data_IF_882985689224
#
_entry.id   IF_882985689224
#
_cell.length_a   1.000
_cell.length_b   1.000
_cell.length_c   1.000
_cell.angle_alpha   90.00
_cell.angle_beta   90.00
_cell.angle_gamma   90.00
#
_symmetry.space_group_name_H-M   'P 1'
#
loop_
_entity.id
_entity.type
_entity.pdbx_description
1 polymer ?
#
# COMPACT_ATOMS: atom_id res chain seq x y z
N UNK A 1 21.71 -0.99 -28.86
CA UNK A 1 20.83 -0.96 -29.98
C UNK A 1 19.66 0.28 -29.36
N UNK A 2 18.90 -0.35 -28.04
CA UNK A 2 17.53 0.09 -27.62
C UNK A 2 17.72 0.89 -26.35
N UNK A 3 19.07 1.34 -26.28
CA UNK A 3 19.29 2.14 -24.48
C UNK A 3 18.40 3.69 -25.07
N UNK A 4 17.90 4.09 -25.81
CA UNK A 4 17.38 5.13 -25.67
C UNK A 4 16.39 5.06 -25.08
N UNK A 5 15.05 3.79 -24.87
CA UNK A 5 13.80 3.48 -24.18
C UNK A 5 14.17 3.29 -23.31
N UNK A 6 15.32 3.78 -22.26
CA UNK A 6 15.53 3.86 -20.46
C UNK A 6 14.61 5.05 -20.53
N UNK A 7 15.24 6.02 -21.50
CA UNK A 7 15.23 7.51 -21.25
C UNK A 7 13.40 7.72 -21.37
N UNK A 8 12.33 7.25 -20.34
CA UNK A 8 11.06 7.54 -20.25
C UNK A 8 10.11 8.84 -20.14
N UNK A 9 11.25 9.72 -20.17
CA UNK A 9 10.41 11.21 -20.49
C UNK A 9 11.11 11.73 -21.76
N UNK A 10 11.60 11.13 -22.64
CA UNK A 10 12.34 11.32 -23.68
C UNK A 10 10.91 11.20 -24.96
N UNK A 11 10.99 12.63 -25.53
CA UNK A 11 10.30 12.73 -26.52
C UNK A 11 10.20 11.71 -27.66
N UNK A 12 11.52 11.02 -27.90
CA UNK A 12 11.79 10.15 -28.92
C UNK A 12 11.07 8.83 -28.40
N UNK A 13 11.13 8.45 -26.95
CA UNK A 13 10.37 7.05 -26.69
C UNK A 13 8.95 7.51 -26.47
N UNK A 14 8.43 8.72 -25.98
CA UNK A 14 6.79 9.34 -26.47
C UNK A 14 6.45 8.60 -27.78
N UNK A 15 7.18 9.53 -28.81
CA UNK A 15 6.54 9.34 -29.99
C UNK A 15 6.50 7.74 -30.25
N UNK A 16 7.59 6.88 -29.99
CA UNK A 16 7.75 5.49 -30.34
C UNK A 16 6.59 4.82 -29.71
N UNK A 17 6.22 5.01 -28.31
CA UNK A 17 4.98 4.44 -27.64
C UNK A 17 3.50 4.65 -28.25
N UNK A 18 3.81 6.39 -29.04
CA UNK A 18 2.59 5.94 -29.68
C UNK A 18 1.82 5.62 -31.02
N UNK A 19 3.48 5.29 -31.64
CA UNK A 19 3.07 4.44 -32.52
C UNK A 19 2.98 3.04 -32.68
N UNK A 20 3.64 2.65 -31.32
CA UNK A 20 3.14 1.03 -31.20
C UNK A 20 1.86 1.05 -30.88
N UNK A 21 1.58 1.98 -29.91
CA UNK A 21 -0.18 1.72 -29.55
C UNK A 21 -0.75 2.08 -30.78
N UNK A 22 -0.66 2.45 -31.45
CA UNK A 22 -1.36 3.07 -33.19
C UNK A 22 -1.60 1.75 -33.59
N UNK A 23 -0.67 1.08 -33.70
CA UNK A 23 -0.26 -0.05 -34.48
C UNK A 23 -1.37 -1.87 -33.54
N UNK A 24 -0.92 -1.35 -32.94
CA UNK A 24 -1.36 -2.51 -31.74
C UNK A 24 -2.80 -2.44 -32.02
N UNK A 25 -3.55 -1.05 -31.71
CA UNK A 25 -4.92 -0.98 -31.94
C UNK A 25 -5.38 -0.67 -33.59
N UNK A 26 -5.16 -0.71 -34.21
CA UNK A 26 -5.25 -0.93 -35.99
C UNK A 26 -5.28 -2.12 -35.96
N UNK A 27 -4.23 -2.95 -34.91
CA UNK A 27 -4.47 -4.80 -35.35
C UNK A 27 -5.59 -5.13 -34.30
N UNK A 28 -6.18 -4.88 -32.97
CA UNK A 28 -6.58 -5.36 -32.56
C UNK A 28 -8.44 -4.91 -32.61
N UNK A 29 -8.37 -3.76 -32.94
CA UNK A 29 -10.12 -3.60 -33.55
C UNK A 29 -10.30 -4.30 -34.73
N UNK A 30 -9.39 -4.72 -35.27
CA UNK A 30 -10.08 -5.07 -36.30
C UNK A 30 -10.62 -7.07 -36.58
N UNK A 31 -10.47 -7.26 -35.26
CA UNK A 31 -10.94 -8.64 -34.58
C UNK A 31 -12.45 -8.41 -34.27
N UNK A 32 -13.08 -9.49 -35.32
CA UNK A 32 -14.71 -9.05 -35.50
C UNK A 32 -15.34 -9.54 -33.76
N UNK A 33 -14.41 -10.26 -33.58
CA UNK A 33 -14.80 -10.64 -31.69
C UNK A 33 -15.13 -9.88 -30.55
N UNK A 34 -14.02 -8.87 -30.78
CA UNK A 34 -13.67 -8.07 -29.81
C UNK A 34 -15.01 -7.40 -29.56
N UNK A 35 -16.30 -6.83 -29.73
CA UNK A 35 -17.24 -6.34 -29.58
C UNK A 35 -18.20 -7.14 -28.50
N UNK A 36 -18.24 -8.68 -29.02
CA UNK A 36 -19.11 -9.24 -28.59
C UNK A 36 -18.14 -10.46 -27.11
N UNK A 37 -16.90 -10.35 -27.67
CA UNK A 37 -15.82 -10.61 -26.23
C UNK A 37 -16.14 -9.73 -25.01
N UNK A 38 -16.10 -8.11 -25.32
CA UNK A 38 -16.71 -7.07 -25.05
C UNK A 38 -17.98 -7.02 -24.07
N UNK A 39 -18.64 -7.48 -24.78
CA UNK A 39 -20.27 -7.50 -24.32
C UNK A 39 -20.30 -8.36 -23.00
N UNK A 40 -20.06 -9.56 -23.38
CA UNK A 40 -20.00 -10.55 -22.70
C UNK A 40 -19.38 -10.35 -21.42
N UNK A 41 -18.12 -9.75 -21.51
CA UNK A 41 -17.26 -9.45 -20.06
C UNK A 41 -18.04 -8.82 -19.57
N UNK A 42 -18.54 -7.28 -19.84
CA UNK A 42 -19.16 -6.44 -19.24
C UNK A 42 -20.58 -7.02 -18.64
N UNK A 43 -20.83 -7.76 -19.15
CA UNK A 43 -22.63 -8.44 -18.55
C UNK A 43 -21.86 -9.68 -17.32
N UNK A 44 -20.67 -9.85 -17.30
CA UNK A 44 -20.17 -10.81 -16.09
C UNK A 44 -19.58 -9.81 -15.19
N UNK A 45 -19.16 -9.14 -15.35
CA UNK A 45 -17.86 -8.01 -14.34
C UNK A 45 -18.88 -7.37 -13.81
N UNK A 46 -20.35 -6.52 -14.27
CA UNK A 46 -21.06 -6.05 -13.26
C UNK A 46 -22.20 -6.60 -12.41
N UNK A 47 -20.83 -6.73 -11.22
CA UNK A 47 -22.00 -7.23 -9.88
C UNK A 47 -21.64 -6.84 -9.19
N UNK A 48 -22.28 -6.73 -7.97
CA UNK A 48 -22.14 -5.63 -6.55
C UNK A 48 -21.22 -7.15 -5.79
N UNK A 49 -20.00 -6.39 -4.98
CA UNK A 49 -19.35 -7.07 -4.38
C UNK A 49 -18.26 -6.42 -3.03
N UNK A 50 -18.62 -6.88 -2.29
CA UNK A 50 -18.16 -6.98 -0.93
C UNK A 50 -16.76 -8.07 -0.57
N UNK A 51 -16.10 -6.90 0.28
CA UNK A 51 -14.75 -7.83 0.79
C UNK A 51 -15.31 -8.41 2.08
N UNK A 52 -14.44 -9.30 2.03
CA UNK A 52 -14.43 -9.67 3.61
C UNK A 52 -14.27 -8.74 4.85
N UNK A 53 -15.78 -8.52 5.66
CA UNK A 53 -15.36 -7.16 6.76
C UNK A 53 -14.34 -7.34 7.96
N UNK A 54 -13.60 -6.24 8.24
CA UNK A 54 -13.11 -5.81 9.89
C UNK A 54 -13.76 -5.35 10.46
N UNK A 55 -13.23 -6.35 12.05
CA UNK A 55 -13.92 -5.56 12.95
C UNK A 55 -13.05 -4.67 13.98
N UNK A 56 -13.22 -3.78 14.30
CA UNK A 56 -12.23 -2.26 14.65
C UNK A 56 -12.98 -1.69 15.64
N UNK A 57 -12.88 -1.70 16.93
CA UNK A 57 -13.46 -0.80 17.85
C UNK A 57 -15.07 -0.57 17.62
N UNK A 58 -15.56 -1.97 17.30
CA UNK A 58 -16.89 -2.47 17.30
C UNK A 58 -17.68 -1.84 15.88
N UNK A 59 -16.66 -1.24 15.35
CA UNK A 59 -17.30 -0.74 13.65
C UNK A 59 -17.05 -1.78 12.62
N UNK A 60 -17.87 -1.76 11.78
CA UNK A 60 -17.32 -3.37 10.61
C UNK A 60 -16.90 -2.23 9.44
N UNK A 61 -15.98 -2.47 8.40
CA UNK A 61 -15.39 -1.85 7.83
C UNK A 61 -14.88 -3.19 6.57
N UNK A 62 -15.27 -2.27 5.62
CA UNK A 62 -15.20 -3.14 4.21
C UNK A 62 -15.18 -2.55 3.01
N UNK A 63 -14.31 -3.17 1.96
CA UNK A 63 -14.88 -2.51 0.28
C UNK A 63 -15.88 -2.91 -0.45
N UNK A 64 -16.77 -2.01 -0.84
CA UNK A 64 -17.83 -2.28 -1.90
C UNK A 64 -17.76 -1.55 -3.02
N UNK A 65 -18.01 -2.37 -3.94
CA UNK A 65 -18.18 -1.99 -5.60
C UNK A 65 -19.72 -2.58 -6.08
N UNK A 66 -20.43 -1.48 -6.65
CA UNK A 66 -21.55 -1.79 -7.04
C UNK A 66 -21.47 -2.75 -8.79
N UNK A 67 -20.35 -2.68 -9.06
CA UNK A 67 -19.91 -3.63 -10.12
C UNK A 67 -19.43 -2.08 -11.16
N UNK A 68 -20.58 -1.20 -11.30
CA UNK A 68 -19.82 0.07 -12.43
C UNK A 68 -18.61 0.78 -12.01
N UNK A 69 -17.86 0.37 -10.99
CA UNK A 69 -17.58 2.03 -10.39
C UNK A 69 -15.85 1.40 -10.71
N UNK A 70 -15.01 2.16 -11.09
CA UNK A 70 -13.80 1.68 -11.56
C UNK A 70 -12.96 1.00 -10.44
N UNK A 71 -13.20 1.56 -9.20
CA UNK A 71 -12.68 1.10 -8.20
C UNK A 71 -13.61 1.28 -6.60
N UNK A 72 -13.64 0.12 -5.88
CA UNK A 72 -14.25 0.37 -4.47
C UNK A 72 -14.18 1.15 -3.97
N UNK A 73 -15.33 1.68 -3.08
CA UNK A 73 -14.91 2.14 -1.83
C UNK A 73 -15.02 1.41 -1.12
N UNK A 74 -14.34 2.31 -0.05
CA UNK A 74 -13.96 1.96 1.85
C UNK A 74 -15.25 2.29 2.36
N UNK A 75 -16.02 1.36 3.31
CA UNK A 75 -16.88 1.49 3.92
C UNK A 75 -17.22 1.28 5.29
N UNK A 76 -18.07 1.98 5.75
CA UNK A 76 -18.35 1.27 7.48
C UNK A 76 -19.62 1.39 7.49
N UNK A 77 -19.50 0.51 8.93
CA UNK A 77 -20.98 0.46 9.84
C UNK A 77 -20.76 0.80 11.22
N UNK A 78 -21.62 1.31 11.90
CA UNK A 78 -21.26 1.78 12.90
C UNK A 78 -21.73 0.27 14.31
N UNK A 79 -23.13 -0.65 13.32
CA UNK A 79 -23.43 -1.39 14.30
C UNK A 79 -23.50 -2.66 12.62
N UNK A 80 -24.02 -3.83 13.33
CA UNK A 80 -24.78 -4.64 12.47
C UNK A 80 -26.28 -4.28 12.24
N UNK A 81 -26.56 -4.10 10.43
CA UNK A 81 -28.17 -3.86 10.51
C UNK A 81 -28.11 -2.10 10.20
N UNK A 82 -27.06 -1.16 10.96
CA UNK A 82 -27.32 0.08 10.76
C UNK A 82 -26.57 0.33 9.47
N UNK A 83 -27.41 1.73 8.62
CA UNK A 83 -26.85 2.22 7.30
C UNK A 83 -25.58 2.68 7.19
N UNK A 84 -24.52 1.83 6.29
CA UNK A 84 -23.62 1.96 5.93
C UNK A 84 -23.26 3.47 5.32
N UNK A 85 -21.63 3.95 5.74
CA UNK A 85 -21.68 4.89 5.60
C UNK A 85 -19.99 5.05 4.58
N UNK A 86 -19.96 5.77 3.59
CA UNK A 86 -18.58 6.09 2.61
C UNK A 86 -17.86 6.47 3.73
N UNK A 87 -16.73 6.18 3.59
CA UNK A 87 -15.28 6.95 4.45
C UNK A 87 -14.07 7.26 2.89
N UNK A 88 -14.01 6.58 2.09
CA UNK A 88 -12.89 6.39 1.23
C UNK A 88 -13.61 6.23 -0.34
N UNK A 89 -13.70 7.37 -1.20
CA UNK A 89 -14.13 6.80 -2.49
C UNK A 89 -12.97 7.35 -3.46
N UNK A 90 -12.42 6.04 -3.69
CA UNK A 90 -10.61 6.38 -4.68
C UNK A 90 -11.25 6.63 -6.07
N UNK A 91 -12.20 6.68 -6.88
CA UNK A 91 -13.20 6.92 -7.88
C UNK A 91 -12.82 9.00 -7.53
N UNK A 92 -12.90 9.93 -6.86
CA UNK A 92 -12.74 11.40 -6.91
C UNK A 92 -11.29 11.38 -6.76
N UNK A 93 -9.98 10.62 -6.45
CA UNK A 93 -8.60 11.27 -6.37
C UNK A 93 -8.20 11.50 -7.62
N UNK A 94 -8.56 11.43 -9.01
CA UNK A 94 -8.16 11.64 -9.81
C UNK A 94 -9.61 11.81 -10.76
N UNK A 95 -9.08 13.19 -11.98
CA UNK A 95 -10.20 12.91 -12.83
C UNK A 95 -10.01 11.58 -14.14
N UNK A 96 -8.55 11.09 -14.26
CA UNK A 96 -8.60 10.03 -15.12
C UNK A 96 -8.56 8.46 -14.38
N UNK A 97 -8.90 8.47 -13.77
CA UNK A 97 -8.62 7.42 -12.59
C UNK A 97 -7.62 7.04 -12.46
N UNK A 98 -6.06 7.41 -12.80
CA UNK A 98 -5.04 7.20 -12.53
C UNK A 98 -4.43 6.33 -11.27
N UNK A 99 -5.26 7.65 -9.99
CA UNK A 99 -4.64 7.57 -8.60
C UNK A 99 -5.65 6.23 -8.27
N UNK A 100 -4.93 5.41 -7.70
CA UNK A 100 -5.46 4.66 -6.67
C UNK A 100 -5.52 4.37 -5.02
N UNK A 101 -6.62 3.66 -4.49
CA UNK A 101 -6.29 3.39 -3.26
C UNK A 101 -5.25 1.99 -3.25
N UNK A 102 -4.31 2.24 -2.54
CA UNK A 102 -3.47 1.03 -2.51
C UNK A 102 -3.17 -0.28 -1.31
N UNK A 103 -3.84 0.31 -0.03
CA UNK A 103 -3.64 -0.08 1.18
C UNK A 103 -4.49 0.58 2.12
N UNK A 104 -5.05 -0.23 2.47
CA UNK A 104 -5.85 0.02 4.10
C UNK A 104 -5.13 -0.15 5.13
N UNK A 105 -5.23 0.04 6.51
CA UNK A 105 -4.89 -0.17 7.72
C UNK A 105 -5.63 0.95 9.04
N UNK A 106 -6.41 -0.37 9.25
CA UNK A 106 -7.55 0.57 10.32
C UNK A 106 -6.89 0.76 12.03
N UNK A 107 -6.91 1.30 12.89
CA UNK A 107 -6.37 1.16 13.70
C UNK A 107 -7.27 0.49 14.74
N UNK A 108 -6.40 -0.03 16.16
CA UNK A 108 -7.26 -1.51 16.80
C UNK A 108 -8.72 -0.98 17.71
N UNK A 109 -8.68 0.55 17.58
CA UNK A 109 -9.96 1.44 18.20
C UNK A 109 -11.20 1.97 17.17
N UNK A 110 -10.76 1.52 16.15
CA UNK A 110 -11.69 1.82 14.77
C UNK A 110 -11.89 3.09 14.96
N UNK A 111 -10.90 4.42 15.35
CA UNK A 111 -10.92 5.97 15.09
C UNK A 111 -10.29 6.47 13.89
N UNK A 112 -9.27 5.77 13.65
CA UNK A 112 -8.56 6.07 12.20
C UNK A 112 -8.08 5.22 11.22
N UNK A 113 -8.14 5.61 10.36
CA UNK A 113 -7.30 4.80 9.17
C UNK A 113 -6.07 5.03 8.18
N UNK A 114 -5.31 4.32 8.46
CA UNK A 114 -4.35 4.47 7.53
C UNK A 114 -4.57 4.21 6.09
N UNK A 115 -4.04 5.09 5.48
CA UNK A 115 -4.97 4.47 4.03
C UNK A 115 -3.45 5.42 3.01
N UNK A 116 -3.10 4.38 1.81
CA UNK A 116 -2.09 4.79 1.19
C UNK A 116 -2.40 4.82 -0.54
N UNK A 117 -2.24 5.94 -0.86
CA UNK A 117 -2.47 6.30 -2.96
C UNK A 117 -1.40 5.95 -3.42
N UNK A 118 -1.37 5.65 -4.33
CA UNK A 118 -0.44 5.22 -5.51
C UNK A 118 -0.89 6.01 -6.94
N UNK A 119 -0.05 6.68 -7.54
CA UNK A 119 -0.34 7.13 -8.93
C UNK A 119 0.61 6.90 -10.01
N UNK A 120 -0.38 6.43 -11.08
CA UNK A 120 -0.47 5.83 -12.68
C UNK A 120 0.40 4.16 -12.14
N UNK A 121 -0.20 3.88 -11.71
CA UNK A 121 0.40 2.45 -11.64
C UNK A 121 2.28 2.13 -10.60
N UNK A 122 2.22 3.35 -9.89
CA UNK A 122 3.62 3.45 -9.07
C UNK A 122 3.62 2.53 -8.20
N UNK A 123 4.57 2.28 -8.02
CA UNK A 123 4.86 1.05 -6.55
C UNK A 123 5.27 2.58 -5.48
N UNK A 124 5.71 3.74 -5.65
CA UNK A 124 5.57 4.49 -4.79
C UNK A 124 4.27 4.78 -4.24
N UNK A 125 4.24 5.19 -3.06
CA UNK A 125 3.11 5.47 -2.41
C UNK A 125 3.26 6.28 -1.14
N UNK A 126 2.40 7.14 -1.25
CA UNK A 126 2.08 8.13 0.23
C UNK A 126 0.82 8.11 0.76
N UNK A 127 1.21 7.28 1.75
CA UNK A 127 0.39 7.27 3.36
C UNK A 127 -0.48 8.38 3.19
N UNK A 128 -1.85 8.31 4.22
CA UNK A 128 -2.29 9.34 4.84
C UNK A 128 -3.70 9.01 6.36
N UNK A 129 -4.10 9.59 6.50
CA UNK A 129 -4.86 9.49 7.90
C UNK A 129 -6.24 9.74 7.47
N UNK A 130 -7.61 9.49 7.97
CA UNK A 130 -8.38 9.49 8.19
C UNK A 130 -8.90 9.28 9.27
N UNK A 131 -9.67 10.40 10.26
CA UNK A 131 -10.57 10.08 11.32
C UNK A 131 -11.63 9.20 10.89
N UNK A 132 -12.40 8.35 11.42
CA UNK A 132 -13.62 7.93 10.88
C UNK A 132 -14.93 8.47 11.42
N UNK A 133 -14.67 9.18 12.89
CA UNK A 133 -15.86 10.08 12.90
C UNK A 133 -16.23 11.08 12.57
N UNK A 134 -15.49 12.19 12.09
CA UNK A 134 -15.20 13.11 11.10
C UNK A 134 -15.44 12.94 9.78
N UNK A 135 -14.71 12.11 9.29
CA UNK A 135 -14.23 11.54 7.76
C UNK A 135 -13.50 12.56 7.17
N UNK A 136 -12.55 13.10 7.80
CA UNK A 136 -11.87 14.35 7.13
C UNK A 136 -10.65 13.52 7.56
N UNK A 137 -9.42 13.51 6.24
CA UNK A 137 -8.44 13.38 6.43
C UNK A 137 -7.18 14.20 7.22
N UNK A 138 -7.09 13.85 8.08
CA UNK A 138 -5.64 14.50 8.58
C UNK A 138 -4.51 15.19 7.49
N UNK A 139 -3.81 16.03 7.80
CA UNK A 139 -2.45 16.69 7.33
C UNK A 139 -1.67 15.98 7.28
N UNK A 140 -1.14 14.65 7.93
CA UNK A 140 -0.61 13.87 7.80
C UNK A 140 0.15 13.27 6.51
N UNK A 141 1.01 13.53 6.16
CA UNK A 141 1.88 12.53 4.43
C UNK A 141 2.66 12.17 4.81
N UNK A 142 2.84 10.82 4.62
CA UNK A 142 3.99 9.84 4.98
C UNK A 142 4.38 9.40 3.37
N UNK A 143 5.90 10.10 2.76
CA UNK A 143 6.08 9.66 0.67
C UNK A 143 7.32 9.10 1.56
N UNK A 144 7.84 8.67 0.35
CA UNK A 144 8.57 7.95 -0.33
C UNK A 144 8.69 6.40 0.17
N UNK A 145 7.65 5.92 0.38
CA UNK A 145 7.32 4.52 1.14
C UNK A 145 6.94 3.33 -0.25
N UNK A 146 7.33 1.71 0.03
CA UNK A 146 7.46 1.31 -1.04
C UNK A 146 7.05 -0.05 -0.88
N UNK A 147 6.47 -0.84 -1.06
CA UNK A 147 6.26 -2.07 0.02
C UNK A 147 5.76 -2.49 1.15
N UNK A 148 5.35 -1.19 1.77
CA UNK A 148 5.45 -1.01 3.11
C UNK A 148 3.39 -1.42 3.56
N UNK A 149 3.37 -1.81 4.32
CA UNK A 149 2.05 -1.82 5.24
C UNK A 149 1.80 -0.81 6.52
N UNK A 150 0.95 -0.13 7.35
CA UNK A 150 0.85 0.49 8.33
C UNK A 150 0.60 -0.26 9.33
N UNK A 151 1.57 -0.81 10.40
CA UNK A 151 1.24 -1.45 11.81
C UNK A 151 1.19 -0.75 12.93
N UNK A 152 0.01 -0.38 13.68
CA UNK A 152 -0.73 0.00 14.19
C UNK A 152 0.04 0.00 15.95
N UNK A 153 0.61 0.36 16.63
CA UNK A 153 0.44 0.20 18.26
C UNK A 153 -0.94 0.17 18.57
N UNK A 154 -0.84 -1.28 19.42
CA UNK A 154 -1.94 -1.19 20.49
C UNK A 154 -2.82 0.22 21.06
N UNK A 155 -2.27 0.96 21.27
CA UNK A 155 -2.51 1.72 22.04
C UNK A 155 -3.10 3.53 20.98
N UNK A 156 -2.92 2.59 19.79
CA UNK A 156 -3.70 3.77 19.03
C UNK A 156 -2.76 5.12 18.36
N UNK A 157 -1.44 5.35 19.20
CA UNK A 157 -0.85 6.60 18.79
C UNK A 157 -0.11 6.57 17.77
N UNK A 158 -0.28 5.86 16.89
CA UNK A 158 0.43 6.14 15.67
C UNK A 158 1.19 4.57 14.90
N UNK A 159 1.39 4.33 13.85
CA UNK A 159 2.12 3.25 13.30
C UNK A 159 3.44 3.18 12.74
N UNK A 160 3.85 1.75 12.66
CA UNK A 160 5.07 1.78 11.96
C UNK A 160 4.85 1.62 10.27
N UNK A 161 5.95 2.14 9.37
CA UNK A 161 5.97 2.10 8.59
C UNK A 161 7.38 1.97 7.72
N UNK A 162 7.61 1.66 6.80
CA UNK A 162 8.57 1.22 5.22
C UNK A 162 8.88 3.01 5.16
N UNK A 163 9.90 3.23 5.31
CA UNK A 163 10.27 4.39 3.81
C UNK A 163 11.59 4.32 3.53
N UNK A 164 11.58 4.33 2.07
CA UNK A 164 13.15 4.41 1.80
C UNK A 164 13.62 5.81 1.57
N UNK A 165 15.04 5.87 1.30
CA UNK A 165 15.72 6.76 1.06
C UNK A 165 15.07 7.72 -0.27
N UNK A 166 14.94 9.80 -0.24
CA UNK A 166 14.34 10.27 -0.90
C UNK A 166 15.10 9.83 -2.46
N UNK A 167 14.83 9.61 -3.72
CA UNK A 167 15.18 9.41 -4.65
C UNK A 167 15.99 10.40 -5.31
N UNK A 168 16.96 10.41 -5.56
CA UNK A 168 18.43 11.80 -6.24
C UNK A 168 17.68 11.77 -7.59
N UNK A 169 17.36 11.16 -8.22
CA UNK A 169 16.88 10.87 -9.65
C UNK A 169 15.48 11.10 -9.98
N UNK A 170 15.26 10.65 -11.33
CA UNK A 170 13.62 10.06 -11.76
C UNK A 170 13.16 9.22 -10.69
N UNK A 171 12.01 8.85 -9.99
CA UNK A 171 11.68 8.28 -8.84
C UNK A 171 11.22 6.25 -9.33
N UNK A 172 10.76 6.49 -10.24
CA UNK A 172 11.26 5.26 -11.29
C UNK A 172 12.12 4.19 -11.65
N UNK A 173 13.58 5.03 -12.14
CA UNK A 173 14.87 4.47 -12.07
C UNK A 173 15.89 4.27 -11.03
N UNK A 174 15.25 4.44 -9.79
CA UNK A 174 16.27 4.57 -9.20
C UNK A 174 16.12 2.62 -8.07
N UNK A 175 17.24 1.69 -8.33
CA UNK A 175 16.90 0.64 -7.33
C UNK A 175 16.63 1.25 -5.87
N UNK A 176 15.39 -0.06 -5.42
CA UNK A 176 15.09 0.05 -4.09
C UNK A 176 15.75 -0.75 -3.04
N UNK A 177 16.94 0.34 -2.16
CA UNK A 177 17.85 -0.01 -1.25
C UNK A 177 17.76 0.78 -0.22
N UNK A 178 18.40 -0.10 0.94
CA UNK A 178 18.36 0.84 2.25
C UNK A 178 17.32 1.12 2.86
N UNK A 179 15.91 -0.07 2.53
CA UNK A 179 14.77 0.48 3.33
C UNK A 179 15.15 0.68 4.50
N UNK A 180 14.09 1.88 5.67
CA UNK A 180 14.11 2.24 6.96
C UNK A 180 12.81 1.90 7.48
N UNK A 181 12.40 1.29 8.82
CA UNK A 181 11.48 1.27 9.75
C UNK A 181 11.37 2.29 10.46
N UNK A 182 10.64 3.08 10.48
CA UNK A 182 9.98 4.41 10.68
C UNK A 182 8.67 4.12 11.23
N UNK A 183 8.52 5.19 12.98
CA UNK A 183 7.41 4.97 13.62
C UNK A 183 6.89 6.92 13.61
N UNK A 184 5.57 6.61 13.13
CA UNK A 184 5.10 7.62 12.92
C UNK A 184 3.44 7.87 13.74
N UNK A 185 3.88 9.68 14.53
CA UNK A 185 2.32 9.38 15.39
C UNK A 185 1.93 10.47 14.69
N UNK A 186 0.52 10.03 14.65
CA UNK A 186 -0.55 10.49 14.69
C UNK A 186 -1.18 11.84 14.34
N UNK A 187 -1.50 12.77 13.61
CA UNK A 187 -1.43 14.09 13.96
C UNK A 187 0.14 14.99 13.69
N UNK A 188 1.34 13.97 13.21
CA UNK A 188 2.34 14.81 13.37
C UNK A 188 3.06 14.74 11.92
N UNK A 189 4.09 15.94 11.99
CA UNK A 189 4.96 15.55 10.58
C UNK A 189 5.76 14.61 10.04
N UNK A 190 5.87 13.83 9.30
CA UNK A 190 6.71 13.00 9.05
C UNK A 190 8.29 13.26 9.12
N UNK A 191 8.58 14.41 9.28
CA UNK A 191 9.99 14.73 10.20
C UNK A 191 10.48 15.02 11.34
N UNK A 192 9.57 14.87 11.94
CA UNK A 192 9.03 14.11 13.30
C UNK A 192 8.89 12.61 13.67
N UNK A 193 9.08 11.66 12.45
CA UNK A 193 9.05 10.67 13.15
C UNK A 193 10.68 9.69 13.45
N UNK A 194 10.24 8.77 14.69
CA UNK A 194 11.38 8.08 15.21
C UNK A 194 11.70 6.87 14.23
N UNK A 195 12.78 6.82 13.53
CA UNK A 195 13.85 5.75 12.65
C UNK A 195 13.85 4.84 14.06
N UNK A 196 13.40 3.53 13.49
CA UNK A 196 12.91 2.10 14.60
C UNK A 196 14.10 1.19 14.22
N UNK A 197 14.24 0.72 12.62
CA UNK A 197 15.23 0.06 12.68
C UNK A 197 15.96 0.00 10.77
N UNK A 198 16.99 -0.29 11.13
CA UNK A 198 17.94 -0.22 9.54
C UNK A 198 18.96 -0.95 9.76
N UNK A 199 19.38 -1.70 8.72
CA UNK A 199 20.31 -2.09 8.19
C UNK A 199 21.47 -1.84 6.89
N UNK A 200 22.23 -0.76 6.94
CA UNK A 200 22.69 -0.05 5.97
C UNK A 200 23.59 -0.92 5.39
N UNK A 201 24.76 -2.06 6.24
CA UNK A 201 25.33 -3.32 5.86
C UNK A 201 24.68 -3.98 4.64
N UNK A 202 23.36 -4.33 4.93
CA UNK A 202 22.08 -5.08 4.14
C UNK A 202 21.52 -4.31 3.13
N UNK A 203 21.88 -3.64 2.76
CA UNK A 203 21.12 -2.91 1.93
C UNK A 203 19.56 -3.46 0.93
N UNK A 204 19.73 -4.63 0.50
CA UNK A 204 18.98 -5.59 -0.25
C UNK A 204 17.63 -6.30 0.87
N UNK A 205 18.11 -5.84 2.08
CA UNK A 205 17.08 -6.27 2.87
C UNK A 205 15.85 -5.79 2.93
N UNK A 206 14.49 -6.63 3.12
CA UNK A 206 13.38 -5.30 3.45
C UNK A 206 12.64 -6.41 4.98
N UNK A 207 11.93 -5.43 4.86
CA UNK A 207 11.31 -5.52 6.94
C UNK A 207 9.53 -5.65 6.67
N UNK A 208 8.90 -6.43 7.34
CA UNK A 208 7.78 -6.10 7.92
C UNK A 208 7.82 -6.04 9.20
N UNK A 209 6.82 -5.31 10.11
CA UNK A 209 6.84 -5.57 11.48
C UNK A 209 5.09 -5.78 11.87
N UNK A 210 5.52 -6.89 12.91
CA UNK A 210 3.93 -6.52 13.59
C UNK A 210 3.83 -6.78 15.20
N UNK A 211 3.10 -6.25 15.62
CA UNK A 211 3.45 -5.81 17.17
C UNK A 211 2.11 -6.60 17.78
N UNK A 212 2.41 -7.66 18.69
CA UNK A 212 1.66 -8.34 19.16
C UNK A 212 0.45 -7.53 19.99
N UNK A 213 -0.94 -8.46 20.23
CA UNK A 213 -1.93 -7.78 20.69
C UNK A 213 -1.53 -7.13 21.86
N UNK A 214 -1.18 -7.50 23.10
CA UNK A 214 -0.88 -7.00 24.65
C UNK A 214 0.56 -6.18 24.49
N UNK A 215 1.22 -5.47 23.29
CA UNK A 215 1.88 -4.87 22.90
C UNK A 215 3.59 -5.10 23.86
N UNK A 216 3.46 -6.54 24.13
CA UNK A 216 4.94 -6.54 24.76
C UNK A 216 6.08 -7.36 23.51
N UNK A 217 5.73 -7.53 22.19
CA UNK A 217 6.27 -8.24 21.32
C UNK A 217 6.02 -6.98 20.10
N UNK A 218 7.51 -6.80 19.42
CA UNK A 218 7.68 -6.57 18.20
C UNK A 218 8.79 -7.15 17.77
N UNK A 219 8.07 -7.69 16.27
CA UNK A 219 8.50 -9.09 15.48
C UNK A 219 8.80 -8.61 14.00
N UNK A 220 10.17 -8.70 13.86
CA UNK A 220 10.65 -8.36 12.38
C UNK A 220 10.70 -9.53 11.39
N UNK A 221 9.83 -9.89 10.32
CA UNK A 221 10.21 -10.84 9.34
C UNK A 221 10.78 -9.78 8.62
N UNK A 222 12.25 -10.37 7.98
CA UNK A 222 13.32 -10.46 7.26
C UNK A 222 13.16 -10.63 6.15
N UNK A 223 13.08 -10.36 4.77
CA UNK A 223 13.38 -11.00 3.45
C UNK A 223 14.59 -10.17 3.22
N UNK A 224 15.31 -10.63 1.96
CA UNK A 224 15.81 -10.52 1.40
C UNK A 224 15.59 -10.51 -0.53
N UNK A 225 15.94 -9.47 -1.05
CA UNK A 225 15.51 -9.22 -2.39
C UNK A 225 13.84 -10.36 -2.85
N UNK A 226 14.29 -11.23 -3.71
CA UNK A 226 12.65 -11.77 -4.19
C UNK A 226 12.83 -13.01 -3.75
N UNK A 227 13.76 -13.75 -2.61
CA UNK A 227 13.71 -15.05 -1.66
C UNK A 227 12.30 -15.42 -0.79
N UNK A 228 11.56 -16.30 -0.82
CA UNK A 228 10.28 -16.69 -0.26
C UNK A 228 11.16 -16.54 0.96
N UNK A 229 12.10 -17.44 1.63
CA UNK A 229 12.54 -17.34 3.22
C UNK A 229 12.46 -16.04 3.36
N UNK A 230 12.40 -16.58 5.20
CA UNK A 230 12.60 -15.10 6.15
C UNK A 230 13.63 -15.11 7.01
N UNK A 231 14.11 -14.21 8.06
CA UNK A 231 14.37 -14.27 8.98
C UNK A 231 13.50 -13.46 9.85
N UNK A 232 13.65 -14.01 11.06
CA UNK A 232 12.64 -13.63 12.47
C UNK A 232 13.52 -13.06 13.37
N UNK A 233 13.05 -11.78 13.65
CA UNK A 233 14.05 -10.76 14.97
C UNK A 233 12.89 -10.39 16.02
N UNK A 234 13.04 -10.53 17.02
CA UNK A 234 12.35 -9.88 18.38
C UNK A 234 12.69 -8.99 18.64
N UNK A 235 11.96 -7.72 19.63
CA UNK A 235 12.49 -7.17 20.99
C UNK A 235 11.25 -6.74 21.58
N UNK A 236 11.48 -6.70 22.73
CA UNK A 236 10.25 -6.82 23.69
C UNK A 236 10.56 -5.49 24.17
N UNK A 237 8.91 -5.02 24.95
CA UNK A 237 8.78 -4.12 25.26
C UNK A 237 9.58 -3.35 26.26
N UNK A 238 10.29 -1.93 25.84
CA UNK A 238 11.05 -1.27 26.67
C UNK A 238 12.42 -1.76 26.58
N UNK A 239 12.92 -2.93 25.56
CA UNK A 239 14.24 -2.88 24.94
C UNK A 239 14.58 -1.97 23.37
N UNK A 240 15.85 -1.95 23.34
CA UNK A 240 15.96 -1.00 22.46
C UNK A 240 16.80 -1.90 21.07
N UNK A 241 16.99 -2.95 21.39
CA UNK A 241 16.80 -4.12 20.10
C UNK A 241 16.34 -4.99 19.75
N UNK A 242 16.21 -5.53 18.46
CA UNK A 242 15.98 -6.40 17.86
C UNK A 242 16.57 -7.76 17.81
N UNK A 243 16.55 -8.93 18.59
CA UNK A 243 17.70 -9.71 19.00
C UNK A 243 16.84 -10.76 17.80
N UNK A 244 17.93 -11.76 17.37
CA UNK A 244 17.35 -12.31 16.01
C UNK A 244 16.96 -13.89 17.12
N UNK A 245 15.47 -14.90 16.43
CA UNK A 245 15.20 -15.58 16.41
C UNK A 245 15.63 -16.87 15.55
N UNK A 246 15.85 -16.26 14.09
CA UNK A 246 15.78 -16.99 13.42
C UNK A 246 17.07 -16.10 12.21
N UNK A 247 18.16 -16.27 11.93
CA UNK A 247 18.92 -15.19 11.18
C UNK A 247 19.14 -15.85 9.89
N UNK A 248 18.91 -17.19 9.71
CA UNK A 248 19.02 -17.49 8.36
C UNK A 248 18.02 -17.76 7.32
N UNK A 249 18.58 -17.60 5.96
CA UNK A 249 16.97 -18.10 5.05
C UNK A 249 17.03 -19.23 5.01
N UNK A 250 16.08 -20.28 6.31
CA UNK A 250 16.16 -21.82 5.85
C UNK A 250 15.20 -22.11 5.38
N UNK A 251 13.71 -21.63 5.61
CA UNK A 251 12.18 -21.50 5.50
C UNK A 251 11.51 -20.28 5.57
N UNK A 252 10.38 -20.31 5.33
CA UNK A 252 9.02 -19.26 4.99
C UNK A 252 8.85 -19.57 6.85
N UNK A 253 8.83 -18.36 7.82
CA UNK A 253 8.09 -18.29 8.77
C UNK A 253 7.26 -17.45 8.98
N UNK A 254 6.24 -17.43 9.97
CA UNK A 254 4.87 -16.86 10.15
C UNK A 254 4.94 -16.45 11.42
N UNK A 255 4.70 -15.06 12.10
CA UNK A 255 4.22 -15.11 13.14
C UNK A 255 2.93 -15.55 13.45
N UNK A 256 2.17 -16.29 14.73
CA UNK A 256 0.52 -16.40 14.66
C UNK A 256 0.26 -15.64 15.95
#
# INVERSE_FOLDING_TARGET
PYRWLEDFTGEEVGAWVELQNDLSQKYLTKNQYRKKIKENLESIWVSNSKSIPQIRGGHIFYFFNEGSWQQSKFMTLACEGCNPEMLIDPNTFSEDGTVSLSSVSISPNGKFIAYSVSDGGSDWKTWKILKVETKETLDDQLKWTKFSSASWEPDNSGFYYLKYPEPKKEALSEINKNPQLYFHRVGSSQKMDTLIYERPDKPNWSWSIHISEDSLYQILSIGEGTDDRNRLYIKFKGEDTFLPIVDNLVATYRFL
#
